data_IF_612988268563
#
_entry.id   IF_612988268563
#
_cell.length_a   1.000
_cell.length_b   1.000
_cell.length_c   1.000
_cell.angle_alpha   90.00
_cell.angle_beta   90.00
_cell.angle_gamma   90.00
#
_symmetry.space_group_name_H-M   'P 1'
#
loop_
_entity.id
_entity.type
_entity.pdbx_description
1 polymer ?
#
# COMPACT_ATOMS: atom_id res chain seq x y z
N UNK A 1 19.78 15.98 -26.88
CA UNK A 1 19.95 15.59 -25.60
C UNK A 1 18.11 16.11 -25.50
N UNK A 2 17.91 14.94 -25.64
CA UNK A 2 16.45 14.62 -25.86
C UNK A 2 15.46 14.51 -24.55
N UNK A 3 15.34 15.93 -24.11
CA UNK A 3 14.48 16.15 -22.75
C UNK A 3 12.96 15.39 -22.85
N UNK A 4 12.65 14.76 -23.74
CA UNK A 4 11.28 14.22 -23.99
C UNK A 4 11.05 12.58 -22.65
N UNK A 5 12.38 12.27 -22.73
CA UNK A 5 11.90 10.73 -22.05
C UNK A 5 11.89 11.18 -20.54
N UNK A 6 12.39 11.86 -19.54
CA UNK A 6 13.04 12.13 -18.44
C UNK A 6 11.19 12.15 -17.79
N UNK A 7 10.70 12.94 -18.24
CA UNK A 7 8.97 13.36 -17.88
C UNK A 7 8.28 12.09 -17.32
N UNK A 8 8.38 11.02 -18.08
CA UNK A 8 7.86 10.27 -18.06
C UNK A 8 7.22 9.17 -17.34
N UNK A 9 8.58 8.74 -16.51
CA UNK A 9 8.54 8.02 -14.86
C UNK A 9 8.12 8.60 -13.78
N UNK A 10 8.63 10.12 -14.04
CA UNK A 10 8.04 11.26 -13.32
C UNK A 10 6.57 11.16 -12.84
N UNK A 11 5.92 11.11 -14.33
CA UNK A 11 4.60 11.18 -14.03
C UNK A 11 3.82 10.24 -13.86
N UNK A 12 4.32 8.83 -13.82
CA UNK A 12 3.91 7.50 -13.29
C UNK A 12 3.91 7.51 -11.83
N UNK A 13 5.29 7.69 -11.35
CA UNK A 13 5.12 8.42 -9.90
C UNK A 13 4.10 9.21 -9.71
N UNK A 14 3.97 10.26 -10.17
CA UNK A 14 2.94 10.83 -9.56
C UNK A 14 1.64 10.14 -9.37
N UNK A 15 1.22 9.31 -10.67
CA UNK A 15 -0.08 8.75 -10.50
C UNK A 15 0.18 7.55 -9.82
N UNK A 16 0.97 7.24 -9.68
CA UNK A 16 1.38 6.25 -8.31
C UNK A 16 0.65 6.49 -6.82
N UNK A 17 1.56 7.75 -6.70
CA UNK A 17 1.44 8.62 -5.45
C UNK A 17 -0.35 8.80 -5.42
N UNK A 18 -0.83 9.55 -6.14
CA UNK A 18 -1.95 10.24 -6.22
C UNK A 18 -3.32 8.93 -5.73
N UNK A 19 -3.05 7.72 -6.73
CA UNK A 19 -3.87 6.44 -6.63
C UNK A 19 -3.71 6.04 -4.92
N UNK A 20 -2.30 5.85 -5.02
CA UNK A 20 -2.24 5.76 -3.14
C UNK A 20 -3.07 6.91 -1.96
N UNK A 21 -3.19 7.86 -2.82
CA UNK A 21 -3.45 8.84 -1.49
C UNK A 21 -4.75 9.05 -1.55
N UNK A 22 -5.58 8.58 -3.00
CA UNK A 22 -7.15 8.98 -3.45
C UNK A 22 -8.02 7.66 -3.24
N UNK A 23 -7.22 6.30 -3.51
CA UNK A 23 -8.15 5.57 -3.45
C UNK A 23 -7.79 4.22 -2.07
N UNK A 24 -9.26 4.40 -1.90
CA UNK A 24 -8.88 3.07 0.06
C UNK A 24 -7.99 2.06 -1.07
N UNK A 25 -7.15 1.54 -0.04
CA UNK A 25 -6.18 0.65 0.06
C UNK A 25 -6.36 -0.78 0.57
N UNK A 26 -6.94 -0.47 1.26
CA UNK A 26 -7.66 -1.48 2.62
C UNK A 26 -8.78 -1.55 2.92
N UNK A 27 -9.66 -2.76 3.41
CA UNK A 27 -10.38 -2.29 4.80
C UNK A 27 -9.73 -2.86 6.00
N UNK A 28 -10.59 -1.65 7.16
CA UNK A 28 -10.14 -1.79 8.15
C UNK A 28 -11.67 -2.85 8.63
N UNK A 29 -11.36 -4.18 9.80
CA UNK A 29 -12.54 -4.94 10.32
C UNK A 29 -12.47 -4.74 11.28
N UNK A 30 -13.53 -4.06 12.24
CA UNK A 30 -13.55 -4.59 13.95
C UNK A 30 -14.30 -5.87 14.14
N UNK A 31 -13.50 -6.55 15.01
CA UNK A 31 -13.72 -7.83 15.42
C UNK A 31 -14.17 -7.67 17.06
N UNK A 32 -14.15 -6.78 17.49
CA UNK A 32 -14.69 -6.49 18.76
C UNK A 32 -16.28 -6.92 19.16
N UNK A 33 -16.05 -7.90 20.21
CA UNK A 33 -17.82 -8.08 20.40
C UNK A 33 -18.50 -7.58 20.69
N UNK A 34 -18.42 -6.35 21.18
CA UNK A 34 -19.05 -5.05 21.16
C UNK A 34 -19.22 -3.94 19.93
N UNK A 35 -18.64 -4.08 19.22
CA UNK A 35 -18.37 -3.27 17.58
C UNK A 35 -19.19 -3.56 17.23
N UNK A 36 -19.98 -2.79 16.59
CA UNK A 36 -21.05 -3.26 15.07
C UNK A 36 -19.76 -3.56 13.76
N UNK A 37 -20.00 -4.94 14.02
CA UNK A 37 -19.07 -5.46 12.99
C UNK A 37 -19.37 -4.91 11.37
N UNK A 38 -17.99 -4.14 11.22
CA UNK A 38 -18.71 -2.89 10.61
C UNK A 38 -16.93 -2.96 9.81
N UNK A 39 -17.56 -2.40 8.71
CA UNK A 39 -15.95 -2.84 7.04
C UNK A 39 -16.25 -1.25 7.07
N UNK A 40 -15.36 -0.82 7.30
CA UNK A 40 -14.67 0.78 7.04
C UNK A 40 -13.37 0.96 6.03
N UNK A 41 -13.40 1.86 5.00
CA UNK A 41 -12.25 1.67 3.72
C UNK A 41 -10.96 2.66 4.99
N UNK A 42 -9.88 2.14 4.96
CA UNK A 42 -9.16 2.58 5.61
C UNK A 42 -8.62 3.75 5.70
N UNK A 43 -8.72 4.45 4.30
CA UNK A 43 -8.41 5.84 4.13
C UNK A 43 -9.39 6.95 4.07
N UNK A 44 -10.83 6.18 4.12
CA UNK A 44 -11.76 6.89 4.38
C UNK A 44 -11.80 7.45 6.36
N UNK A 45 -11.69 6.72 7.06
CA UNK A 45 -11.60 6.57 8.58
C UNK A 45 -10.40 8.01 8.39
N UNK A 46 -9.71 8.29 8.35
CA UNK A 46 -9.04 9.71 8.01
C UNK A 46 -9.77 10.70 7.77
N UNK A 47 -10.93 10.54 6.65
CA UNK A 47 -11.34 11.71 6.33
C UNK A 47 -12.50 12.05 7.34
N UNK A 48 -12.93 10.76 8.19
CA UNK A 48 -13.81 11.28 9.24
C UNK A 48 -13.21 11.82 10.65
N UNK A 49 -12.29 11.82 10.23
CA UNK A 49 -11.38 12.06 11.36
C UNK A 49 -11.26 13.47 11.49
N UNK A 50 -12.41 14.37 12.00
CA UNK A 50 -12.58 15.81 12.39
C UNK A 50 -11.58 16.79 12.99
N UNK A 51 -11.41 16.06 13.79
CA UNK A 51 -10.10 17.00 14.66
C UNK A 51 -8.39 16.45 14.19
N UNK A 52 -7.41 17.92 13.83
CA UNK A 52 -6.15 17.39 13.70
C UNK A 52 -5.27 16.33 14.32
N UNK A 53 -5.54 16.64 15.55
CA UNK A 53 -5.06 15.31 16.75
C UNK A 53 -5.39 14.14 16.31
N UNK A 54 -6.53 13.38 16.33
CA UNK A 54 -6.91 12.37 15.82
C UNK A 54 -6.77 11.86 14.46
N UNK A 55 -6.71 13.03 13.42
CA UNK A 55 -6.06 12.49 11.89
C UNK A 55 -4.50 12.29 12.30
N UNK A 56 -3.53 13.17 12.88
CA UNK A 56 -2.26 12.74 12.94
C UNK A 56 -2.27 11.27 13.95
N UNK A 57 -2.80 11.43 15.00
CA UNK A 57 -2.82 9.90 15.15
C UNK A 57 -3.24 8.69 14.59
N UNK A 58 -4.28 8.81 14.13
CA UNK A 58 -5.11 7.45 12.80
C UNK A 58 -3.64 8.01 12.22
N UNK A 59 -2.46 8.60 11.45
CA UNK A 59 -1.47 8.50 10.31
C UNK A 59 -0.55 7.69 10.87
N UNK A 60 0.03 8.02 11.99
CA UNK A 60 1.03 7.41 12.44
C UNK A 60 0.42 6.08 12.82
N UNK A 61 -0.96 5.50 13.40
CA UNK A 61 -1.03 4.42 13.72
C UNK A 61 -1.39 3.22 12.54
N UNK A 62 -1.46 3.66 11.19
CA UNK A 62 -1.66 2.75 10.46
C UNK A 62 -0.41 2.90 9.40
N UNK A 63 0.53 4.16 9.44
CA UNK A 63 1.49 3.89 8.87
C UNK A 63 2.18 2.91 8.65
N UNK A 64 2.70 1.91 10.02
CA UNK A 64 2.91 0.56 9.43
C UNK A 64 2.35 -0.42 8.66
N UNK A 65 1.09 -0.09 8.20
CA UNK A 65 0.40 -0.74 7.12
C UNK A 65 0.55 -0.24 5.64
N UNK A 66 0.83 1.00 5.85
CA UNK A 66 0.79 1.77 4.02
C UNK A 66 2.67 1.63 3.60
N UNK A 67 3.38 1.76 4.52
CA UNK A 67 4.89 2.08 4.34
C UNK A 67 5.29 1.46 2.99
N UNK A 68 5.54 -0.03 3.27
CA UNK A 68 5.66 -0.91 1.86
C UNK A 68 4.73 -0.43 0.50
N UNK A 69 3.66 0.18 0.54
CA UNK A 69 3.16 1.13 -0.17
C UNK A 69 3.68 1.84 -1.25
N UNK A 70 4.85 2.18 -0.29
CA UNK A 70 5.72 3.67 -0.96
C UNK A 70 7.09 2.78 -1.15
N UNK A 71 7.69 1.95 -0.95
CA UNK A 71 8.92 0.89 -1.29
C UNK A 71 8.56 0.38 -2.12
N UNK A 72 7.16 -0.06 -3.02
CA UNK A 72 7.28 -0.63 -4.39
C UNK A 72 6.91 0.55 -5.38
N UNK A 73 6.43 1.72 -4.70
CA UNK A 73 6.50 2.82 -5.91
C UNK A 73 7.84 3.29 -5.96
N UNK A 74 8.41 3.22 -5.01
CA UNK A 74 9.96 3.21 -5.18
C UNK A 74 10.91 2.35 -6.22
N UNK A 75 10.28 0.98 -6.25
CA UNK A 75 10.53 -0.06 -7.12
C UNK A 75 10.18 0.21 -8.34
N UNK A 76 8.73 0.66 -8.76
CA UNK A 76 8.43 1.40 -9.32
C UNK A 76 9.18 2.39 -10.60
N UNK A 77 9.45 3.05 -9.67
CA UNK A 77 10.38 4.46 -10.09
C UNK A 77 11.62 3.63 -10.84
N UNK A 78 12.71 3.10 -9.51
CA UNK A 78 13.83 2.04 -10.14
C UNK A 78 13.79 1.49 -11.47
N UNK A 79 12.58 1.23 -11.57
CA UNK A 79 12.39 -0.08 -12.96
C UNK A 79 12.03 0.60 -14.18
N UNK A 80 11.56 1.83 -13.84
CA UNK A 80 11.52 2.58 -14.95
C UNK A 80 12.53 3.27 -15.38
N UNK A 81 13.80 3.64 -14.69
CA UNK A 81 15.22 3.86 -14.72
C UNK A 81 16.08 2.72 -15.04
N UNK A 82 15.39 0.99 -15.43
CA UNK A 82 16.20 0.06 -15.46
C UNK A 82 17.52 -0.24 -14.31
N UNK A 83 17.08 0.69 -13.34
CA UNK A 83 17.87 0.31 -11.90
C UNK A 83 17.06 -0.76 -11.13
N UNK A 84 16.16 -1.58 -11.41
CA UNK A 84 15.39 -2.75 -10.82
C UNK A 84 14.77 -3.63 -12.02
N UNK A 85 14.97 -5.06 -11.32
CA UNK A 85 14.67 -5.90 -12.63
C UNK A 85 13.32 -5.80 -12.59
N UNK A 86 11.87 -6.50 -13.77
CA UNK A 86 10.76 -6.74 -13.26
C UNK A 86 10.44 -7.63 -12.45
N UNK A 87 11.05 -8.87 -11.97
CA UNK A 87 10.55 -9.34 -10.95
C UNK A 87 10.75 -9.25 -9.95
N UNK A 88 11.96 -8.82 -9.35
CA UNK A 88 11.92 -8.03 -8.02
C UNK A 88 10.47 -6.61 -8.00
N UNK A 89 10.37 -5.89 -9.02
CA UNK A 89 9.78 -4.86 -8.61
C UNK A 89 8.13 -5.77 -8.47
N UNK A 90 7.75 -6.48 -9.25
CA UNK A 90 6.43 -7.32 -9.11
C UNK A 90 6.07 -7.86 -7.48
N UNK A 91 7.53 -8.88 -6.76
CA UNK A 91 7.57 -9.24 -5.67
C UNK A 91 7.35 -8.46 -4.81
N UNK A 92 8.12 -6.83 -4.92
CA UNK A 92 7.72 -5.58 -3.82
C UNK A 92 6.39 -5.17 -3.85
N UNK A 93 5.51 -5.29 -5.25
CA UNK A 93 4.34 -4.83 -4.76
C UNK A 93 3.31 -5.96 -4.63
N UNK A 94 3.57 -7.50 -4.67
CA UNK A 94 3.04 -8.24 -4.02
C UNK A 94 3.31 -8.13 -2.56
N UNK A 95 4.48 -8.08 -2.07
CA UNK A 95 4.92 -8.03 -0.51
C UNK A 95 4.06 -6.68 0.25
N UNK A 96 3.95 -5.61 -0.91
CA UNK A 96 3.06 -4.30 0.06
C UNK A 96 2.04 -4.31 -0.43
N UNK A 97 0.92 -5.37 -0.82
CA UNK A 97 -0.20 -5.90 -0.66
C UNK A 97 -0.20 -6.59 0.64
N UNK A 98 0.22 -7.76 0.40
CA UNK A 98 0.08 -8.38 1.29
C UNK A 98 0.72 -7.99 3.00
N UNK A 99 1.42 -7.24 3.17
CA UNK A 99 2.16 -6.34 4.01
C UNK A 99 1.05 -6.68 4.98
N UNK A 100 -0.44 -5.69 4.90
CA UNK A 100 -1.32 -5.47 5.83
C UNK A 100 -2.19 -6.51 6.55
N UNK A 101 -1.96 -7.54 5.79
CA UNK A 101 -2.93 -8.48 6.31
C UNK A 101 -1.54 -9.99 6.80
N UNK A 102 -0.16 -9.55 6.47
CA UNK A 102 1.19 -10.38 7.20
C UNK A 102 0.85 -9.42 8.67
N UNK A 103 0.48 -8.16 8.98
CA UNK A 103 0.71 -7.78 10.37
C UNK A 103 -0.84 -7.92 10.87
N UNK A 104 -1.47 -8.43 10.36
CA UNK A 104 -3.02 -8.67 10.58
C UNK A 104 -2.82 -10.05 11.08
N UNK A 105 -2.23 -11.27 11.03
CA UNK A 105 -1.83 -12.48 11.39
C UNK A 105 -2.01 -12.51 12.37
N UNK A 106 -1.30 -12.37 13.55
CA UNK A 106 -1.81 -12.23 14.70
C UNK A 106 -3.10 -12.24 15.52
N UNK A 107 -3.93 -11.00 15.06
CA UNK A 107 -4.72 -10.88 15.68
C UNK A 107 -6.10 -11.40 14.68
N UNK A 108 -5.65 -12.73 13.22
CA UNK A 108 -6.49 -13.21 12.78
C UNK A 108 -6.51 -14.96 14.02
N UNK A 109 -5.32 -15.15 14.25
CA UNK A 109 -4.75 -16.63 15.29
C UNK A 109 -5.40 -16.22 16.21
N UNK A 110 -5.65 -14.64 17.02
CA UNK A 110 -6.27 -14.30 18.37
C UNK A 110 -5.07 -14.83 18.96
N UNK A 111 -3.68 -14.58 18.60
CA UNK A 111 -2.72 -14.38 19.60
C UNK A 111 -3.30 -13.72 21.29
N UNK A 112 -2.26 -14.41 22.33
CA UNK A 112 -2.45 -13.50 23.84
C UNK A 112 -2.16 -12.23 23.64
N UNK A 113 -1.49 -11.67 23.13
CA UNK A 113 -0.72 -9.94 22.83
C UNK A 113 -1.60 -9.34 22.09
N UNK A 114 -2.71 -9.79 21.41
CA UNK A 114 -3.50 -8.92 20.65
C UNK A 114 -5.02 -9.01 21.19
N UNK A 115 -5.24 -9.54 22.54
CA UNK A 115 -6.43 -9.13 23.23
C UNK A 115 -6.14 -8.40 24.57
N UNK A 116 -7.27 -7.98 24.90
CA UNK A 116 -7.37 -6.90 26.27
C UNK A 116 -7.53 -7.90 27.41
N UNK A 117 -7.23 -7.43 28.35
CA UNK A 117 -8.16 -8.02 29.69
C UNK A 117 -9.47 -8.17 29.61
N UNK A 118 -10.16 -7.58 28.63
CA UNK A 118 -11.87 -7.80 28.64
C UNK A 118 -12.21 -8.63 27.16
N UNK A 119 -10.92 -9.53 26.29
CA UNK A 119 -11.78 -10.31 25.24
C UNK A 119 -11.63 -9.25 24.30
N UNK A 120 -11.48 -8.11 23.87
CA UNK A 120 -11.14 -7.09 22.82
C UNK A 120 -10.12 -7.42 22.00
N UNK A 121 -10.16 -7.41 20.84
CA UNK A 121 -8.95 -7.04 20.24
C UNK A 121 -8.36 -5.48 20.01
N UNK A 122 -7.14 -5.83 20.51
CA UNK A 122 -6.27 -4.41 20.61
C UNK A 122 -5.61 -4.03 19.10
N UNK A 123 -6.25 -4.60 18.46
CA UNK A 123 -4.85 -4.32 16.76
C UNK A 123 -6.43 -4.66 15.49
N UNK A 124 -6.37 -3.64 14.61
CA UNK A 124 -7.37 -3.89 13.69
C UNK A 124 -7.15 -5.06 13.09
N UNK A 125 -7.89 -5.70 11.97
CA UNK A 125 -7.68 -6.27 10.79
C UNK A 125 -7.68 -5.38 9.90
N UNK A 126 -6.75 -5.60 9.39
CA UNK A 126 -6.76 -4.95 7.71
C UNK A 126 -6.50 -5.66 6.40
N UNK A 127 -7.61 -5.86 5.73
CA UNK A 127 -7.70 -6.53 4.29
C UNK A 127 -7.34 -5.66 3.42
N UNK A 128 -6.10 -5.87 2.57
CA UNK A 128 -5.61 -4.91 1.25
C UNK A 128 -6.42 -5.05 0.42
N UNK A 129 -6.60 -4.40 -0.47
CA UNK A 129 -7.27 -4.03 -1.26
C UNK A 129 -6.33 -3.74 -2.96
N UNK A 130 -6.26 -4.56 -3.86
CA UNK A 130 -5.49 -4.74 -5.51
C UNK A 130 -4.96 -3.71 -6.00
N UNK A 131 -5.49 -2.19 -5.63
CA UNK A 131 -5.23 -1.35 -6.72
C UNK A 131 -3.78 -1.30 -6.81
N UNK A 132 -2.96 -0.65 -6.19
CA UNK A 132 -1.93 0.22 -6.15
C UNK A 132 -0.93 -1.18 -6.94
N UNK A 133 -0.72 -2.70 -6.84
CA UNK A 133 -0.29 -3.85 -7.15
C UNK A 133 -0.61 -4.08 -9.16
N UNK A 134 -2.54 -3.85 -9.02
CA UNK A 134 -2.87 -4.11 -10.32
C UNK A 134 -2.40 -3.47 -11.00
N UNK A 135 -2.49 -1.83 -11.07
CA UNK A 135 -1.94 -0.88 -11.47
C UNK A 135 -0.55 -0.86 -12.09
N UNK A 136 0.38 -1.32 -10.67
CA UNK A 136 1.68 -1.32 -11.10
C UNK A 136 1.88 -2.42 -12.08
N UNK A 137 1.19 -3.66 -12.16
CA UNK A 137 1.71 -4.60 -12.99
C UNK A 137 1.26 -4.29 -14.05
N UNK A 138 0.24 -3.63 -14.44
CA UNK A 138 -0.42 -2.93 -15.96
C UNK A 138 1.11 -2.07 -15.98
N UNK A 139 1.85 -1.03 -15.55
CA UNK A 139 2.85 -0.11 -16.03
C UNK A 139 3.76 -0.61 -16.59
N UNK A 140 4.25 -2.00 -15.46
CA UNK A 140 5.46 -2.41 -15.67
C UNK A 140 4.88 -3.34 -17.21
N UNK A 141 4.27 -3.92 -17.59
CA UNK A 141 3.72 -4.34 -19.17
C UNK A 141 3.71 -3.28 -20.11
N UNK A 142 3.11 -2.54 -19.74
CA UNK A 142 2.70 -1.25 -20.53
C UNK A 142 4.46 -0.83 -21.12
N UNK A 143 5.65 -0.64 -20.05
CA UNK A 143 7.23 -0.05 -20.28
C UNK A 143 7.32 -0.43 -21.77
N UNK A 144 7.38 0.58 -22.68
CA UNK A 144 8.11 0.58 -24.12
C UNK A 144 9.56 -0.59 -23.86
N UNK A 145 9.13 -1.49 -24.40
CA UNK A 145 10.81 -2.49 -24.55
C UNK A 145 12.11 -1.63 -25.23
N UNK A 146 11.87 -0.63 -25.49
CA UNK A 146 12.87 0.43 -26.71
C UNK A 146 13.93 0.36 -25.46
N UNK A 147 14.45 0.22 -24.72
CA UNK A 147 15.50 0.49 -23.59
C UNK A 147 16.06 -0.99 -23.45
N UNK A 148 15.60 -2.00 -24.16
CA UNK A 148 16.69 -3.36 -23.99
C UNK A 148 17.51 -3.46 -25.41
N UNK A 149 17.74 -2.21 -26.24
CA UNK A 149 18.65 -2.71 -27.14
C UNK A 149 19.73 -1.26 -27.16
N UNK A 150 20.33 -1.96 -26.32
CA UNK A 150 22.07 -1.59 -26.58
C UNK A 150 22.95 -2.39 -25.65
N UNK A 151 23.38 -3.85 -25.99
CA UNK A 151 24.72 -4.14 -26.30
C UNK A 151 24.71 -5.03 -27.48
N UNK A 152 26.22 -4.65 -28.12
CA UNK A 152 26.56 -4.77 -29.59
C UNK A 152 27.36 -6.55 -29.15
#
# INVERSE_FOLDING_TARGET
MNKSNNSRPFLIIIILILIALLLPYAYHLDLNPFGWNSYEAVLWRYVESTSAVLLFNNTVNLFPYYVFGFVFIFQMYRYYQNKASRLWTIIAGIYATLHPLLLSLPVLLRLPFTIASGGEVMYPVIIPIPFLLLIGIALIYLKPAIMMKETV
#
